data_IF_087768423460
#
_entry.id   IF_087768423460
#
_cell.length_a   1.000
_cell.length_b   1.000
_cell.length_c   1.000
_cell.angle_alpha   90.00
_cell.angle_beta   90.00
_cell.angle_gamma   90.00
#
_symmetry.space_group_name_H-M   'P 1'
#
loop_
_entity.id
_entity.type
_entity.pdbx_description
1 polymer ?
#
# COMPACT_ATOMS: atom_id res chain seq x y z
N UNK A 1 -33.53 23.75 30.26
CA UNK A 1 -34.45 22.95 29.17
C UNK A 1 -34.37 22.81 27.91
N UNK A 2 -34.96 23.63 26.82
CA UNK A 2 -34.41 23.51 25.44
C UNK A 2 -33.01 24.02 25.12
N UNK A 3 -31.77 24.54 25.98
CA UNK A 3 -30.08 24.67 25.44
C UNK A 3 -30.15 23.25 26.16
N UNK A 4 -30.26 22.50 26.47
CA UNK A 4 -29.67 21.06 27.08
C UNK A 4 -30.35 20.33 26.13
N UNK A 5 -31.60 20.12 25.69
CA UNK A 5 -31.70 19.41 24.42
C UNK A 5 -30.93 19.35 23.51
N UNK A 6 -31.01 20.50 22.59
CA UNK A 6 -29.51 21.15 21.94
C UNK A 6 -28.38 20.43 21.47
N UNK A 7 -27.87 20.62 23.02
CA UNK A 7 -26.60 20.56 23.53
C UNK A 7 -26.44 19.32 23.22
N UNK A 8 -27.60 18.29 23.72
CA UNK A 8 -27.22 16.60 23.70
C UNK A 8 -27.66 15.98 22.39
N UNK A 9 -28.16 16.58 21.13
CA UNK A 9 -28.35 16.37 19.79
C UNK A 9 -27.03 16.75 19.33
N UNK A 10 -26.22 17.80 19.48
CA UNK A 10 -25.26 18.34 19.11
C UNK A 10 -24.00 17.22 19.65
N UNK A 11 -23.90 17.06 21.02
CA UNK A 11 -23.03 15.66 21.40
C UNK A 11 -23.36 14.12 20.21
N UNK A 12 -24.94 14.14 20.48
CA UNK A 12 -24.81 12.64 19.73
C UNK A 12 -24.71 12.56 18.20
N UNK A 13 -24.57 14.04 17.38
CA UNK A 13 -24.37 14.11 16.11
C UNK A 13 -22.85 14.30 16.10
N UNK A 14 -21.91 14.62 16.95
CA UNK A 14 -20.49 14.54 17.09
C UNK A 14 -19.80 13.20 17.16
N UNK A 15 -20.53 12.40 18.20
CA UNK A 15 -20.18 10.75 17.96
C UNK A 15 -20.80 10.38 17.10
N UNK A 16 -21.23 10.31 16.05
CA UNK A 16 -21.98 9.68 15.29
C UNK A 16 -20.69 10.51 13.78
N UNK A 17 -20.32 11.73 13.90
CA UNK A 17 -19.61 11.93 12.72
C UNK A 17 -18.22 10.94 13.25
N UNK A 18 -17.57 11.13 14.79
CA UNK A 18 -16.57 10.85 15.02
C UNK A 18 -15.82 9.30 14.90
N UNK A 19 -17.34 8.51 14.56
CA UNK A 19 -16.94 7.07 14.21
C UNK A 19 -17.29 6.95 12.62
N UNK A 20 -18.28 7.70 11.89
CA UNK A 20 -17.68 7.82 10.42
C UNK A 20 -15.86 8.34 10.01
N UNK A 21 -15.69 9.35 10.73
CA UNK A 21 -14.02 9.87 10.26
C UNK A 21 -13.19 8.80 10.60
N UNK A 22 -13.39 8.22 11.79
CA UNK A 22 -12.65 6.90 12.39
C UNK A 22 -12.61 6.09 11.13
N UNK A 23 -14.17 5.61 10.66
CA UNK A 23 -14.07 4.34 10.05
C UNK A 23 -12.98 5.08 8.51
N UNK A 24 -13.47 6.28 8.19
CA UNK A 24 -12.70 6.77 6.94
C UNK A 24 -11.42 6.29 6.53
N UNK A 25 -11.01 6.90 7.86
CA UNK A 25 -9.04 7.01 8.09
C UNK A 25 -8.70 5.97 8.02
N UNK A 26 -9.57 4.86 8.79
CA UNK A 26 -8.86 3.35 8.56
C UNK A 26 -9.05 2.98 7.41
N UNK A 27 -10.42 2.74 6.54
CA UNK A 27 -10.41 2.36 4.88
C UNK A 27 -9.15 3.25 3.84
N UNK A 28 -8.75 4.18 4.62
CA UNK A 28 -8.21 4.91 3.67
C UNK A 28 -6.05 4.21 3.74
N UNK A 29 -5.91 4.07 5.29
CA UNK A 29 -4.91 3.47 5.42
C UNK A 29 -4.59 2.27 5.11
N UNK A 30 -5.80 1.18 5.27
CA UNK A 30 -6.07 -0.29 5.01
C UNK A 30 -5.62 -0.01 3.16
N UNK A 31 -6.53 0.66 2.63
CA UNK A 31 -6.04 0.48 0.83
C UNK A 31 -5.30 1.01 0.49
N UNK A 32 -4.04 2.02 1.66
CA UNK A 32 -2.47 2.72 0.93
C UNK A 32 -1.57 1.37 1.51
N UNK A 33 -2.19 0.46 2.40
CA UNK A 33 -0.80 -0.35 2.44
C UNK A 33 -1.14 -1.85 1.59
N UNK A 34 -2.48 -1.82 1.00
CA UNK A 34 -2.48 -2.94 0.29
C UNK A 34 -1.83 -1.87 -1.22
N UNK A 35 -1.69 -1.39 -1.13
CA UNK A 35 -1.48 -0.64 -2.77
C UNK A 35 0.57 -0.22 -2.56
N UNK A 36 0.43 -0.67 -1.33
CA UNK A 36 2.27 -0.61 -0.75
C UNK A 36 2.53 -1.84 -1.45
N UNK A 37 1.85 -2.76 -1.09
CA UNK A 37 1.89 -4.49 -0.97
C UNK A 37 1.82 -4.80 -2.93
N UNK A 38 1.12 -4.18 -3.22
CA UNK A 38 1.32 -4.47 -4.62
C UNK A 38 2.05 -3.99 -5.65
N UNK A 39 2.79 -2.39 -5.60
CA UNK A 39 3.67 -2.26 -5.98
C UNK A 39 4.88 -2.47 -6.02
N UNK A 40 4.74 -3.17 -4.50
CA UNK A 40 6.41 -3.94 -4.12
C UNK A 40 6.02 -5.13 -5.13
N UNK A 41 5.17 -6.09 -4.87
CA UNK A 41 4.84 -6.97 -5.92
C UNK A 41 4.95 -6.84 -7.31
N UNK A 42 4.64 -6.00 -8.00
CA UNK A 42 5.20 -5.28 -9.27
C UNK A 42 6.66 -5.11 -9.64
N UNK A 43 7.12 -4.32 -8.56
CA UNK A 43 8.68 -4.36 -8.57
C UNK A 43 9.07 -5.56 -8.26
N UNK A 44 8.94 -6.76 -8.00
CA UNK A 44 9.39 -8.10 -7.76
C UNK A 44 9.58 -8.72 -8.95
N UNK A 45 8.12 -8.64 -9.72
CA UNK A 45 7.61 -9.23 -11.26
C UNK A 45 8.85 -8.77 -12.01
N UNK A 46 8.94 -7.26 -12.21
CA UNK A 46 9.58 -7.20 -13.11
C UNK A 46 10.95 -7.27 -12.65
N UNK A 47 11.63 -7.52 -11.62
CA UNK A 47 12.91 -7.93 -11.35
C UNK A 47 13.73 -9.19 -11.40
N UNK A 48 12.54 -10.06 -11.34
CA UNK A 48 12.68 -11.63 -11.62
C UNK A 48 12.45 -11.89 -13.06
N UNK A 49 11.30 -11.29 -14.08
CA UNK A 49 11.63 -11.25 -15.24
C UNK A 49 13.03 -11.16 -15.83
N UNK A 50 13.61 -9.46 -15.40
CA UNK A 50 14.92 -9.79 -15.82
C UNK A 50 16.07 -10.53 -15.74
N UNK A 51 15.97 -10.95 -14.35
CA UNK A 51 17.24 -11.67 -14.02
C UNK A 51 16.92 -13.20 -14.43
N UNK A 52 15.53 -14.01 -14.71
CA UNK A 52 15.50 -15.02 -16.01
C UNK A 52 15.84 -15.22 -17.09
N UNK A 53 15.65 -14.13 -17.72
CA UNK A 53 15.78 -13.58 -19.13
C UNK A 53 17.36 -13.18 -19.40
N UNK A 54 18.11 -12.89 -18.59
CA UNK A 54 19.52 -12.23 -18.76
C UNK A 54 19.80 -10.63 -19.18
N UNK A 55 18.35 -9.86 -18.49
CA UNK A 55 18.14 -8.61 -19.55
C UNK A 55 18.95 -7.58 -19.46
N UNK A 56 19.53 -6.43 -19.53
CA UNK A 56 20.79 -5.66 -19.34
C UNK A 56 19.66 -4.56 -18.96
N UNK A 57 19.95 -3.16 -18.37
CA UNK A 57 19.89 -2.31 -18.28
C UNK A 57 18.70 -1.34 -18.83
N UNK A 58 19.42 -1.70 -20.40
CA UNK A 58 19.06 -0.92 -21.93
C UNK A 58 17.64 -1.30 -22.32
N UNK A 59 17.32 -3.00 -22.10
CA UNK A 59 16.37 -3.36 -22.56
C UNK A 59 15.38 -3.76 -21.02
N UNK A 60 15.67 -3.67 -19.99
CA UNK A 60 14.82 -3.72 -18.94
C UNK A 60 14.06 -2.18 -19.22
N UNK A 61 14.48 -0.98 -19.89
CA UNK A 61 13.90 0.44 -19.85
C UNK A 61 12.87 0.01 -20.61
N UNK A 62 12.90 -0.41 -22.43
CA UNK A 62 12.27 -0.76 -23.18
C UNK A 62 10.97 -1.81 -22.75
N UNK A 63 11.35 -2.32 -22.23
CA UNK A 63 10.03 -3.91 -21.29
C UNK A 63 9.33 -2.61 -20.78
N UNK A 64 9.81 -1.52 -19.64
CA UNK A 64 8.84 -0.88 -18.72
C UNK A 64 8.07 0.13 -19.52
N UNK A 65 8.67 0.51 -20.50
CA UNK A 65 7.96 1.32 -21.76
C UNK A 65 6.37 0.66 -21.68
N UNK A 66 7.01 -0.50 -22.68
CA UNK A 66 6.24 -0.96 -23.61
C UNK A 66 4.74 -1.47 -22.02
N UNK A 67 5.24 -2.06 -20.93
CA UNK A 67 4.20 -2.31 -20.05
C UNK A 67 3.93 -1.37 -19.18
N UNK A 68 4.19 0.01 -19.35
CA UNK A 68 3.69 0.81 -19.30
C UNK A 68 2.17 1.81 -19.98
N UNK A 69 2.74 1.57 -21.18
CA UNK A 69 1.42 1.73 -22.38
C UNK A 69 0.43 0.50 -21.83
N UNK A 70 0.74 -0.51 -22.23
CA UNK A 70 0.16 -1.53 -22.16
C UNK A 70 -1.28 -1.67 -20.69
N UNK A 71 -0.53 -1.70 -19.84
CA UNK A 71 -1.34 -1.64 -18.35
C UNK A 71 -1.88 -0.33 -17.93
N UNK A 72 -1.85 0.99 -18.73
CA UNK A 72 -2.56 2.05 -18.55
C UNK A 72 -3.66 2.25 -19.60
N UNK A 73 -3.49 1.36 -20.78
CA UNK A 73 -4.56 1.20 -21.85
C UNK A 73 -5.65 -0.14 -21.10
N UNK A 74 -5.30 -0.79 -19.94
CA UNK A 74 -6.16 -2.06 -19.75
C UNK A 74 -6.64 -1.57 -18.53
N UNK A 75 -5.61 -1.08 -17.32
CA UNK A 75 -6.03 -0.89 -15.96
C UNK A 75 -6.37 0.69 -15.29
N UNK A 76 -5.64 0.96 -16.59
CA UNK A 76 -5.55 2.59 -16.06
C UNK A 76 -5.05 3.61 -15.62
N UNK A 77 -5.30 4.48 -14.68
CA UNK A 77 -4.45 5.25 -13.71
C UNK A 77 -3.24 4.56 -13.23
N UNK A 78 -2.39 4.51 -12.75
CA UNK A 78 -1.27 4.59 -11.82
C UNK A 78 -0.35 3.19 -12.76
N UNK A 79 -0.38 3.24 -13.78
CA UNK A 79 0.59 2.30 -14.48
C UNK A 79 1.66 3.48 -15.58
N UNK A 80 1.96 4.29 -15.24
CA UNK A 80 3.08 5.18 -15.82
C UNK A 80 4.34 5.12 -15.60
N UNK A 81 5.22 5.23 -17.02
CA UNK A 81 6.51 4.92 -16.49
C UNK A 81 7.35 5.35 -15.38
N UNK A 82 7.21 6.35 -15.06
CA UNK A 82 7.83 6.75 -13.65
C UNK A 82 7.31 6.01 -12.51
N UNK A 83 6.39 5.25 -12.65
CA UNK A 83 5.97 4.98 -11.34
C UNK A 83 6.02 3.27 -11.58
N UNK A 84 6.31 2.71 -12.99
CA UNK A 84 6.77 1.57 -12.82
C UNK A 84 8.01 1.36 -12.33
N UNK A 85 8.94 2.14 -13.17
CA UNK A 85 10.10 2.80 -12.53
C UNK A 85 10.32 2.57 -10.82
N UNK A 86 9.43 3.35 -10.22
CA UNK A 86 9.62 3.56 -8.88
C UNK A 86 9.10 2.13 -8.15
N UNK A 87 8.47 1.37 -8.71
CA UNK A 87 7.76 0.14 -7.90
C UNK A 87 8.77 -1.04 -8.24
N UNK A 88 10.06 -0.93 -9.69
CA UNK A 88 10.96 -1.90 -10.05
C UNK A 88 12.14 -1.46 -8.56
N UNK A 89 12.51 0.11 -8.60
CA UNK A 89 13.66 0.44 -7.82
C UNK A 89 13.37 0.28 -6.52
N UNK A 90 11.56 -0.08 -5.48
CA UNK A 90 11.09 0.03 -4.33
C UNK A 90 11.81 -1.50 -4.28
N UNK A 91 11.17 -2.49 -5.07
CA UNK A 91 11.25 -3.69 -4.72
C UNK A 91 13.32 -4.01 -4.59
N UNK A 92 14.04 -3.29 -5.47
CA UNK A 92 15.23 -3.29 -5.51
C UNK A 92 16.17 -2.88 -4.22
N UNK A 93 15.63 -2.14 -3.45
CA UNK A 93 16.04 -1.69 -2.57
C UNK A 93 15.67 -2.03 -0.91
N UNK A 94 14.74 -2.58 -1.20
CA UNK A 94 13.54 -3.27 -0.26
C UNK A 94 12.97 -3.86 -0.87
N UNK A 95 14.45 -5.54 -0.62
CA UNK A 95 13.71 -6.85 -1.08
C UNK A 95 12.91 -8.09 0.02
N UNK A 96 12.74 -6.79 0.85
CA UNK A 96 12.60 -7.68 1.84
C UNK A 96 11.25 -6.35 2.76
N UNK A 97 9.68 -6.38 2.43
CA UNK A 97 8.77 -5.27 2.51
C UNK A 97 8.04 -5.49 3.86
N UNK A 98 8.68 -6.51 4.58
CA UNK A 98 8.19 -6.71 6.16
C UNK A 98 9.03 -6.17 7.26
N UNK A 99 8.97 -5.21 8.03
CA UNK A 99 9.30 -4.89 9.03
C UNK A 99 8.93 -6.18 9.68
N UNK A 100 10.19 -6.71 10.97
CA UNK A 100 9.80 -8.22 11.54
C UNK A 100 8.83 -8.01 12.27
N UNK A 101 8.19 -6.95 12.56
CA UNK A 101 7.12 -7.36 13.26
C UNK A 101 5.85 -7.13 12.90
N UNK A 102 5.53 -6.93 11.01
CA UNK A 102 4.89 -7.89 10.33
C UNK A 102 4.69 -9.41 10.25
N UNK A 103 5.95 -10.04 10.74
CA UNK A 103 6.21 -11.47 10.37
C UNK A 103 5.95 -11.99 12.14
N UNK A 104 5.58 -10.94 12.79
CA UNK A 104 5.12 -11.51 14.30
C UNK A 104 3.54 -12.02 14.42
N UNK A 105 3.97 -13.08 14.73
CA UNK A 105 2.07 -13.91 15.30
C UNK A 105 2.10 -13.25 16.91
N UNK A 106 0.40 -13.23 16.89
CA UNK A 106 0.35 -12.58 18.66
C UNK A 106 1.13 -13.63 19.62
N UNK A 107 1.14 -15.11 19.15
CA UNK A 107 1.85 -16.06 20.04
C UNK A 107 3.51 -15.46 20.17
N UNK A 108 4.21 -15.10 19.06
CA UNK A 108 5.80 -14.77 18.94
C UNK A 108 5.31 -13.27 20.02
N UNK A 109 4.61 -12.45 19.83
CA UNK A 109 4.48 -11.29 20.63
C UNK A 109 4.26 -11.47 22.70
N UNK A 110 3.69 -12.39 22.82
CA UNK A 110 3.52 -13.26 23.58
C UNK A 110 4.94 -13.33 25.08
N UNK A 111 5.70 -13.95 24.06
CA UNK A 111 6.48 -14.90 24.41
C UNK A 111 7.87 -13.53 24.62
N UNK A 112 7.46 -12.63 24.19
CA UNK A 112 8.53 -11.44 24.13
C UNK A 112 8.19 -10.40 25.62
N UNK A 113 6.78 -10.51 25.70
CA UNK A 113 6.66 -10.02 26.99
C UNK A 113 6.13 -10.49 28.31
N UNK A 114 6.59 -11.96 28.12
CA UNK A 114 6.50 -12.89 29.64
C UNK A 114 8.26 -13.26 30.29
N UNK A 115 8.76 -11.98 29.95
CA UNK A 115 9.78 -12.01 31.34
C UNK A 115 9.56 -11.82 32.61
#
# INVERSE_FOLDING_TARGET
MKKDIQKNQNNLIDNIKEIIFSARKSVAINVNNELITAYWNIGRIIIENEKVNNIDNSSSRQIILELSKQLTDEIGKGFSRSNLFNMRKFYMEYPDVQTVSGQLTWSHICELLTD
#
